data_IF_686231708736
#
_entry.id   IF_686231708736
#
_cell.length_a   1.000
_cell.length_b   1.000
_cell.length_c   1.000
_cell.angle_alpha   90.00
_cell.angle_beta   90.00
_cell.angle_gamma   90.00
#
_symmetry.space_group_name_H-M   'P 1'
#
loop_
_entity.id
_entity.type
_entity.pdbx_description
1 polymer ?
#
# COMPACT_ATOMS: atom_id res chain seq x y z
N UNK A 1 4.89 -6.96 24.62
CA UNK A 1 3.91 -7.47 24.21
C UNK A 1 3.57 -8.96 24.55
N UNK A 2 2.31 -9.36 24.30
CA UNK A 2 2.10 -10.82 24.73
C UNK A 2 1.85 -11.14 23.40
N UNK A 3 2.81 -12.66 22.98
CA UNK A 3 2.42 -13.45 21.69
C UNK A 3 1.27 -14.38 21.68
N UNK A 4 0.39 -14.25 20.80
CA UNK A 4 -0.30 -15.46 20.56
C UNK A 4 -1.28 -16.48 19.70
N UNK A 5 -1.65 -17.09 19.22
CA UNK A 5 -1.08 -18.02 18.32
C UNK A 5 -2.59 -18.29 18.00
N UNK A 6 -3.29 -17.99 15.87
CA UNK A 6 -4.39 -19.15 15.96
C UNK A 6 -4.14 -20.06 14.85
N UNK A 7 -4.24 -20.91 14.32
CA UNK A 7 -4.33 -22.11 13.41
C UNK A 7 -5.81 -22.20 12.94
N UNK A 8 -6.14 -21.52 11.84
CA UNK A 8 -7.48 -21.74 10.99
C UNK A 8 -7.68 -23.24 10.41
N UNK A 9 -7.10 -23.85 10.85
CA UNK A 9 -6.85 -25.65 10.34
C UNK A 9 -7.53 -26.22 11.28
N UNK A 10 -7.41 -25.95 12.77
CA UNK A 10 -8.35 -26.22 13.70
C UNK A 10 -9.88 -26.21 13.69
N UNK A 11 -10.35 -25.07 12.95
CA UNK A 11 -11.79 -24.78 13.04
C UNK A 11 -12.56 -25.25 14.07
N UNK A 12 -12.38 -24.12 15.12
CA UNK A 12 -12.87 -24.24 16.69
C UNK A 12 -12.20 -23.26 17.57
N UNK A 13 -13.56 -22.70 18.09
CA UNK A 13 -13.55 -21.94 19.28
C UNK A 13 -12.81 -22.98 20.80
N UNK A 14 -11.35 -23.06 20.44
CA UNK A 14 -11.14 -23.83 21.25
C UNK A 14 -8.95 -23.04 21.19
N UNK A 15 -8.77 -24.21 22.30
CA UNK A 15 -7.20 -23.77 22.41
C UNK A 15 -6.65 -22.81 23.48
N UNK A 16 -5.39 -22.56 23.82
CA UNK A 16 -5.17 -21.75 24.68
C UNK A 16 -3.86 -20.53 24.35
N UNK A 17 -3.97 -20.45 23.10
CA UNK A 17 -3.29 -19.36 22.03
C UNK A 17 -2.01 -19.56 22.28
N UNK A 18 -1.50 -20.82 22.64
CA UNK A 18 -0.05 -21.17 22.87
C UNK A 18 0.89 -21.55 21.30
N UNK A 19 1.65 -21.55 21.19
CA UNK A 19 1.99 -22.08 19.98
C UNK A 19 1.90 -23.55 19.74
N UNK A 20 2.14 -24.51 20.92
CA UNK A 20 1.75 -26.11 20.84
C UNK A 20 0.13 -26.34 21.23
N UNK A 21 -0.64 -25.03 21.11
CA UNK A 21 -2.33 -25.36 21.55
C UNK A 21 -2.59 -23.59 21.30
N UNK A 22 -2.75 -23.40 19.68
CA UNK A 22 -3.11 -22.55 18.94
C UNK A 22 -4.62 -22.33 19.53
N UNK A 23 -5.32 -21.27 19.53
CA UNK A 23 -6.91 -21.05 19.37
C UNK A 23 -7.09 -21.86 17.47
N UNK A 24 -8.18 -22.05 17.24
CA UNK A 24 -8.34 -22.91 16.08
C UNK A 24 -9.29 -21.66 15.57
N UNK A 25 -9.78 -20.58 16.27
CA UNK A 25 -10.90 -19.16 15.37
C UNK A 25 -10.27 -17.86 15.79
N UNK A 26 -9.83 -16.54 15.04
CA UNK A 26 -9.62 -15.56 15.28
C UNK A 26 -10.29 -14.38 15.89
N UNK A 27 -11.38 -14.52 15.99
CA UNK A 27 -13.09 -13.95 16.64
C UNK A 27 -12.94 -14.93 18.29
N UNK A 28 -12.72 -15.73 18.15
CA UNK A 28 -12.18 -16.06 19.89
C UNK A 28 -11.26 -16.22 20.18
N UNK A 29 -9.97 -15.66 19.69
CA UNK A 29 -8.76 -15.33 20.12
C UNK A 29 -8.93 -13.93 20.71
N UNK A 30 -9.37 -12.98 19.85
CA UNK A 30 -10.26 -11.95 20.53
C UNK A 30 -10.86 -11.65 21.89
N UNK A 31 -11.89 -13.02 22.10
CA UNK A 31 -12.43 -12.55 22.95
C UNK A 31 -11.78 -13.14 24.00
N UNK A 32 -10.88 -14.46 23.66
CA UNK A 32 -10.20 -14.84 25.14
C UNK A 32 -8.41 -14.36 25.68
N UNK A 33 -8.28 -13.45 24.68
CA UNK A 33 -7.06 -12.82 25.07
C UNK A 33 -7.56 -11.93 26.24
N UNK A 34 -6.38 -11.82 27.68
CA UNK A 34 -6.71 -11.17 28.44
C UNK A 34 -5.42 -9.50 28.27
N UNK A 35 -5.99 -8.61 27.47
CA UNK A 35 -4.72 -7.72 26.90
C UNK A 35 -4.01 -7.03 27.74
N UNK A 36 -2.50 -6.95 27.65
CA UNK A 36 -1.72 -6.07 28.18
C UNK A 36 -1.71 -4.65 27.50
N UNK A 37 -2.20 -4.38 28.81
CA UNK A 37 -2.51 -2.66 28.80
C UNK A 37 -1.16 -1.41 28.68
N UNK A 38 -0.13 -2.40 28.98
CA UNK A 38 1.11 -1.77 29.19
C UNK A 38 1.53 -1.44 27.53
N UNK A 39 2.11 -2.93 26.87
CA UNK A 39 2.62 -2.97 25.85
C UNK A 39 1.68 -3.65 24.50
N UNK A 40 0.37 -3.93 24.77
CA UNK A 40 -0.22 -4.33 23.48
C UNK A 40 0.24 -5.98 23.03
N UNK A 41 -0.80 -6.54 22.57
CA UNK A 41 -0.90 -7.99 22.16
C UNK A 41 -0.01 -8.13 20.86
N UNK A 42 -0.36 -9.06 20.36
CA UNK A 42 0.71 -10.18 18.97
C UNK A 42 -0.03 -11.29 18.79
N UNK A 43 -1.47 -11.19 17.93
CA UNK A 43 -1.81 -12.13 17.51
C UNK A 43 -1.00 -12.85 15.80
N UNK A 44 -0.77 -14.24 16.22
CA UNK A 44 0.36 -14.35 15.10
C UNK A 44 -0.81 -15.52 14.36
N UNK A 45 -1.24 -15.72 13.26
CA UNK A 45 -1.93 -16.57 12.10
C UNK A 45 -1.43 -17.26 11.26
N UNK A 46 -1.58 -18.34 11.35
CA UNK A 46 -0.78 -19.48 10.88
C UNK A 46 -0.71 -19.49 9.20
N UNK A 47 -0.31 -19.98 8.69
CA UNK A 47 0.32 -20.17 6.83
C UNK A 47 -0.63 -21.04 6.84
N UNK A 48 -1.26 -21.11 5.38
CA UNK A 48 -1.59 -22.35 4.90
C UNK A 48 -3.47 -22.87 4.80
N UNK A 49 -3.72 -22.31 5.65
CA UNK A 49 -5.13 -22.52 5.71
C UNK A 49 -6.25 -20.95 6.58
N UNK A 50 -6.68 -19.84 5.12
CA UNK A 50 -7.01 -19.08 5.99
C UNK A 50 -8.32 -19.46 6.87
N UNK A 51 -8.42 -17.75 7.32
CA UNK A 51 -9.07 -17.69 8.59
C UNK A 51 -10.59 -17.32 7.57
N UNK A 52 -11.79 -17.93 7.79
CA UNK A 52 -12.61 -17.53 6.78
C UNK A 52 -13.99 -16.82 8.07
N UNK A 53 -14.03 -15.08 7.68
CA UNK A 53 -14.56 -14.27 8.82
C UNK A 53 -16.35 -14.51 8.50
N UNK A 54 -17.36 -14.91 9.60
CA UNK A 54 -18.66 -15.18 9.43
C UNK A 54 -19.15 -13.24 9.51
N UNK A 55 -18.24 -12.48 9.99
CA UNK A 55 -18.89 -11.18 10.16
C UNK A 55 -17.41 -10.07 10.56
N UNK A 56 -17.79 -8.53 10.62
CA UNK A 56 -16.74 -8.06 10.65
C UNK A 56 -15.74 -8.68 12.63
N UNK A 57 -14.23 -8.25 12.57
CA UNK A 57 -13.42 -8.68 13.55
C UNK A 57 -14.18 -7.87 14.51
N UNK A 58 -14.80 -8.36 15.76
CA UNK A 58 -15.23 -7.66 17.02
C UNK A 58 -13.76 -8.05 17.53
N UNK A 59 -13.58 -6.65 18.82
CA UNK A 59 -12.85 -6.08 19.69
C UNK A 59 -13.26 -5.48 20.87
N UNK A 60 -14.99 -5.82 20.91
CA UNK A 60 -15.67 -5.49 22.43
C UNK A 60 -14.97 -5.99 23.33
N UNK A 61 -14.51 -7.45 23.71
CA UNK A 61 -14.01 -8.30 24.37
C UNK A 61 -12.88 -7.93 25.00
N UNK A 62 -11.85 -7.98 23.41
CA UNK A 62 -10.63 -7.72 24.02
C UNK A 62 -10.41 -5.54 24.31
N UNK A 63 -11.32 -4.92 24.27
CA UNK A 63 -11.31 -3.72 24.70
C UNK A 63 -10.45 -2.83 23.42
N UNK A 64 -10.29 -1.83 24.00
CA UNK A 64 -9.44 -0.91 22.75
C UNK A 64 -8.54 -0.47 23.10
N UNK A 65 -7.69 -1.06 22.17
CA UNK A 65 -6.31 -0.64 21.60
C UNK A 65 -5.86 0.50 21.65
N UNK A 66 -4.03 1.08 21.70
CA UNK A 66 -3.86 2.40 21.75
C UNK A 66 -2.51 2.25 21.30
N UNK A 67 -2.32 3.70 20.58
CA UNK A 67 -1.09 3.55 20.40
C UNK A 67 0.54 3.17 20.89
N UNK A 68 0.43 3.33 22.29
CA UNK A 68 1.24 3.11 23.05
C UNK A 68 1.33 1.14 23.83
N UNK A 69 -0.06 0.54 23.59
CA UNK A 69 -0.12 -0.97 24.06
C UNK A 69 -1.60 -0.92 21.99
N UNK A 70 -0.60 -1.49 21.34
CA UNK A 70 -1.21 -1.70 20.09
C UNK A 70 -1.65 -2.93 20.05
N UNK A 71 -2.40 -3.54 18.91
CA UNK A 71 -2.56 -4.72 18.64
C UNK A 71 -1.89 -4.98 17.12
N UNK A 72 -1.44 -6.23 16.87
CA UNK A 72 -0.81 -6.98 15.91
C UNK A 72 -1.14 -8.14 15.52
N UNK A 73 -1.67 -7.95 14.48
CA UNK A 73 -2.11 -9.22 13.22
C UNK A 73 -0.85 -9.66 12.59
N UNK A 74 -0.56 -10.65 13.09
CA UNK A 74 1.07 -10.99 11.85
C UNK A 74 1.01 -12.55 11.52
N UNK A 75 1.05 -12.45 10.01
CA UNK A 75 1.28 -14.36 9.85
C UNK A 75 2.51 -15.08 10.18
N UNK A 76 2.49 -15.94 10.57
CA UNK A 76 3.48 -17.11 10.85
C UNK A 76 3.50 -18.36 10.12
N UNK A 77 4.49 -19.58 10.27
CA UNK A 77 4.73 -20.92 9.84
C UNK A 77 4.87 -21.50 10.72
N UNK A 78 5.71 -21.32 11.37
CA UNK A 78 6.45 -22.66 12.70
C UNK A 78 6.49 -21.44 13.87
N UNK A 79 7.33 -20.48 13.92
CA UNK A 79 7.73 -19.61 15.29
C UNK A 79 6.96 -17.99 14.81
N UNK A 80 6.66 -17.33 15.57
CA UNK A 80 6.69 -15.94 15.54
C UNK A 80 7.77 -15.64 14.74
N UNK A 81 7.51 -14.35 13.70
CA UNK A 81 8.40 -13.33 12.47
C UNK A 81 9.17 -14.53 11.68
N UNK A 82 8.92 -15.76 11.63
CA UNK A 82 9.57 -16.80 10.67
C UNK A 82 9.16 -16.19 8.92
N UNK A 83 8.18 -15.32 8.60
CA UNK A 83 8.28 -14.57 7.65
C UNK A 83 7.14 -15.42 6.89
N UNK A 84 6.24 -16.72 7.64
CA UNK A 84 5.36 -17.20 7.38
C UNK A 84 3.65 -15.77 7.14
N UNK A 85 2.59 -16.22 6.14
CA UNK A 85 1.73 -15.07 5.50
C UNK A 85 0.78 -16.12 6.27
N UNK A 86 0.01 -15.51 7.14
CA UNK A 86 -1.48 -16.05 6.93
C UNK A 86 -2.41 -15.41 6.39
N UNK A 87 -3.43 -15.67 6.11
CA UNK A 87 -5.17 -15.36 5.31
C UNK A 87 -5.75 -15.17 6.34
N UNK A 88 -6.34 -14.04 6.00
CA UNK A 88 -8.09 -13.93 5.92
C UNK A 88 -9.01 -13.59 5.01
N UNK A 89 -9.92 -13.94 5.11
CA UNK A 89 -10.82 -14.12 3.85
C UNK A 89 -12.10 -13.80 4.55
N UNK A 90 -12.86 -12.63 3.79
CA UNK A 90 -14.26 -12.39 4.01
C UNK A 90 -15.20 -13.31 3.77
N UNK A 91 -14.78 -13.73 2.59
CA UNK A 91 -16.23 -14.80 2.36
C UNK A 91 -16.73 -14.07 0.89
N UNK A 92 -16.59 -13.04 0.59
CA UNK A 92 -17.67 -12.59 0.09
C UNK A 92 -18.76 -11.96 0.04
N UNK A 93 -18.75 -12.13 1.77
CA UNK A 93 -20.38 -11.82 2.39
C UNK A 93 -20.34 -10.31 2.74
N UNK A 94 -20.01 -9.26 1.62
CA UNK A 94 -19.78 -7.89 1.37
C UNK A 94 -19.90 -6.98 3.23
N UNK A 95 -19.42 -7.98 3.90
CA UNK A 95 -18.53 -6.99 5.20
C UNK A 95 -17.05 -6.83 4.88
N UNK A 96 -16.65 -5.50 5.99
CA UNK A 96 -15.51 -5.51 6.26
C UNK A 96 -14.40 -6.26 7.05
N UNK A 97 -13.11 -6.85 6.37
CA UNK A 97 -12.61 -7.53 7.58
C UNK A 97 -12.65 -6.64 8.97
N UNK A 98 -12.30 -5.57 8.73
CA UNK A 98 -11.91 -4.52 9.31
C UNK A 98 -12.58 -2.97 9.45
N UNK A 99 -13.65 -2.50 10.45
CA UNK A 99 -14.38 -1.31 10.32
C UNK A 99 -14.47 -0.51 11.52
N UNK A 100 -13.14 -0.41 12.55
CA UNK A 100 -13.35 0.51 13.56
C UNK A 100 -12.52 1.76 13.15
N UNK A 101 -13.50 2.64 13.20
CA UNK A 101 -13.10 4.14 12.40
C UNK A 101 -12.57 4.77 13.86
N UNK A 102 -12.54 4.56 15.40
CA UNK A 102 -11.92 5.52 16.46
C UNK A 102 -11.30 4.67 17.16
N UNK A 103 -10.52 3.91 16.60
CA UNK A 103 -9.44 2.76 17.38
C UNK A 103 -8.37 2.69 16.90
N UNK A 104 -7.27 3.40 17.25
CA UNK A 104 -5.97 3.44 16.87
C UNK A 104 -4.68 2.00 17.45
N UNK A 105 -3.37 2.45 16.81
CA UNK A 105 -2.51 0.93 16.98
C UNK A 105 -2.66 0.00 16.89
N UNK A 106 -3.66 -0.16 15.70
CA UNK A 106 -3.60 -1.70 14.78
C UNK A 106 -1.98 -1.43 14.07
N UNK A 107 -2.08 -2.94 13.70
CA UNK A 107 -1.19 -2.90 12.70
C UNK A 107 -1.26 -4.67 11.94
N UNK A 108 -1.20 -4.32 10.76
CA UNK A 108 -1.72 -5.89 9.91
C UNK A 108 -0.28 -6.13 9.40
N UNK A 109 0.59 -7.22 9.58
CA UNK A 109 1.77 -7.84 9.05
C UNK A 109 1.92 -8.82 8.11
N UNK A 110 3.17 -8.95 7.29
CA UNK A 110 2.92 -10.25 6.40
C UNK A 110 1.54 -11.05 6.12
N UNK A 111 0.57 -10.67 5.91
CA UNK A 111 -1.01 -11.21 5.76
C UNK A 111 -1.38 -11.25 4.31
N UNK A 112 -2.28 -12.24 3.65
CA UNK A 112 -3.23 -11.47 2.58
C UNK A 112 -4.59 -11.67 3.45
N UNK A 113 -5.01 -10.32 2.65
CA UNK A 113 -6.78 -10.01 3.43
C UNK A 113 -7.26 -9.48 2.69
N UNK A 114 -8.67 -9.83 2.21
CA UNK A 114 -9.04 -10.01 1.30
C UNK A 114 -11.32 -10.34 1.23
N UNK A 115 -11.30 -10.45 -0.26
CA UNK A 115 -12.39 -11.43 -0.51
C UNK A 115 -13.78 -10.76 0.15
N UNK A 116 -13.77 -9.44 -0.05
CA UNK A 116 -15.32 -8.76 1.03
C UNK A 116 -16.64 -8.22 -0.03
N UNK A 117 -16.38 -8.80 -1.38
CA UNK A 117 -17.12 -8.42 -2.20
C UNK A 117 -17.35 -6.70 -2.53
N UNK A 118 -18.01 -6.17 -1.79
CA UNK A 118 -18.38 -4.59 -2.32
C UNK A 118 -17.69 -3.87 -0.82
N UNK A 119 -17.56 -4.28 0.27
CA UNK A 119 -17.15 -3.77 1.32
C UNK A 119 -15.85 -3.18 0.98
N UNK A 120 -15.41 -2.09 1.83
CA UNK A 120 -13.68 -1.81 2.12
C UNK A 120 -13.48 -2.72 3.07
N UNK A 121 -12.21 -3.30 2.53
CA UNK A 121 -11.59 -4.55 3.19
C UNK A 121 -11.11 -3.94 4.85
N UNK A 122 -10.34 -3.10 4.95
CA UNK A 122 -9.93 -2.24 5.72
C UNK A 122 -10.33 -1.24 6.31
N UNK A 123 -11.21 -0.56 6.60
CA UNK A 123 -11.67 1.13 7.35
C UNK A 123 -11.16 1.20 8.62
N UNK A 124 -9.59 1.87 8.68
CA UNK A 124 -8.88 2.07 10.06
C UNK A 124 -9.30 3.38 10.44
N UNK A 125 -9.18 3.93 11.79
CA UNK A 125 -8.52 5.15 12.22
C UNK A 125 -7.37 5.25 11.57
N UNK A 126 -6.78 6.87 12.72
CA UNK A 126 -5.07 7.32 12.18
C UNK A 126 -4.24 6.34 12.75
N UNK A 127 -3.01 6.30 13.17
CA UNK A 127 -1.68 5.60 13.81
C UNK A 127 -2.03 4.41 13.63
N UNK A 128 -2.57 3.94 12.49
CA UNK A 128 -2.40 2.37 12.14
C UNK A 128 -1.23 1.96 10.89
N UNK A 129 -1.16 0.83 10.93
CA UNK A 129 0.18 0.27 9.97
C UNK A 129 -0.55 -0.74 9.42
N UNK A 130 -0.14 -0.67 7.98
CA UNK A 130 -0.59 -2.15 7.16
C UNK A 130 0.78 -2.47 6.09
N UNK A 131 1.50 -3.37 6.44
CA UNK A 131 2.87 -3.59 5.94
C UNK A 131 3.19 -5.22 5.67
N UNK A 132 4.10 -5.82 4.72
CA UNK A 132 3.90 -6.86 4.11
C UNK A 132 2.78 -7.34 3.63
N UNK A 133 1.45 -6.85 3.40
CA UNK A 133 0.73 -7.65 2.92
C UNK A 133 -0.35 -7.49 1.74
N UNK A 134 -0.78 -8.66 1.23
CA UNK A 134 -1.51 -8.56 -0.53
C UNK A 134 -2.86 -8.31 0.15
N UNK A 135 -3.69 -6.94 -0.16
CA UNK A 135 -5.01 -6.67 0.08
C UNK A 135 -5.75 -6.88 -1.48
N UNK A 136 -6.88 -7.78 -1.37
CA UNK A 136 -7.47 -8.02 -2.72
C UNK A 136 -9.05 -8.13 -2.56
N UNK A 137 -9.72 -8.35 -3.84
CA UNK A 137 -10.68 -9.07 -3.89
C UNK A 137 -12.14 -8.26 -3.22
N UNK A 138 -12.18 -6.67 -3.88
CA UNK A 138 -13.41 -5.71 -3.53
C UNK A 138 -13.81 -5.07 -4.46
N UNK A 139 -14.73 -4.96 -4.88
CA UNK A 139 -15.73 -4.01 -5.88
C UNK A 139 -15.69 -2.54 -4.36
N UNK A 140 -15.37 -2.65 -3.53
CA UNK A 140 -14.99 -1.01 -2.67
C UNK A 140 -13.41 -0.92 -2.40
N UNK A 141 -12.95 -0.22 -1.27
CA UNK A 141 -11.44 0.36 -1.29
C UNK A 141 -10.58 -1.04 -0.35
N UNK A 142 -9.72 -0.56 -1.07
CA UNK A 142 -8.75 -2.06 -0.01
C UNK A 142 -8.61 -1.41 1.32
N UNK A 143 -8.23 -0.47 1.17
CA UNK A 143 -7.65 0.32 2.90
C UNK A 143 -8.24 1.91 2.74
N UNK A 144 -9.19 2.25 3.57
CA UNK A 144 -9.33 3.25 4.18
C UNK A 144 -8.83 4.06 5.12
N UNK A 145 -8.50 4.94 5.49
CA UNK A 145 -8.05 5.54 6.96
C UNK A 145 -6.84 6.43 6.94
N UNK A 146 -6.72 7.57 7.74
CA UNK A 146 -5.22 7.86 8.19
C UNK A 146 -4.10 6.70 8.27
N UNK A 147 -3.67 5.65 7.39
CA UNK A 147 -3.32 4.41 7.83
C UNK A 147 -1.78 4.88 7.04
N UNK A 148 -0.44 4.14 7.58
CA UNK A 148 0.84 4.11 6.98
C UNK A 148 0.59 2.49 5.89
N UNK A 149 1.58 2.53 4.86
CA UNK A 149 1.42 1.88 3.94
C UNK A 149 2.31 1.47 3.33
N UNK A 150 3.29 0.27 3.95
CA UNK A 150 4.56 -0.16 3.76
C UNK A 150 5.05 -1.18 3.08
N UNK A 151 5.14 -1.51 1.78
CA UNK A 151 5.40 -2.98 1.07
C UNK A 151 4.64 -3.75 0.85
N UNK A 152 3.01 -3.20 0.69
CA UNK A 152 1.31 -3.89 0.20
C UNK A 152 1.45 -4.31 -1.21
N UNK A 153 0.54 -5.26 -1.49
CA UNK A 153 0.90 -5.32 -2.88
C UNK A 153 -1.37 -5.21 -2.68
N UNK A 154 -1.62 -4.19 -3.34
CA UNK A 154 -3.32 -4.32 -4.02
C UNK A 154 -3.32 -4.60 -5.30
N UNK A 155 -4.37 -5.75 -5.02
CA UNK A 155 -4.82 -6.62 -6.55
C UNK A 155 -6.56 -6.78 -6.17
N UNK A 156 -6.39 -6.40 -7.30
CA UNK A 156 -8.19 -7.25 -8.20
C UNK A 156 -9.44 -6.25 -7.05
N UNK A 157 -9.02 -4.50 -6.90
CA UNK A 157 -9.60 -3.74 -6.51
C UNK A 157 -10.59 -2.73 -6.74
N UNK A 158 -11.93 -2.37 -7.16
CA UNK A 158 -12.61 -1.98 -7.96
C UNK A 158 -13.13 -0.14 -7.51
N UNK A 159 -12.66 0.07 -6.24
CA UNK A 159 -12.96 1.56 -6.22
C UNK A 159 -10.95 2.01 -6.08
N UNK A 160 -10.64 2.26 -4.35
CA UNK A 160 -9.33 2.88 -4.33
C UNK A 160 -8.53 1.81 -3.81
N UNK A 161 -7.45 1.34 -4.43
CA UNK A 161 -6.55 0.91 -3.60
C UNK A 161 -6.34 1.19 -2.14
N UNK A 162 -6.10 2.22 -1.97
CA UNK A 162 -5.44 3.11 -1.16
C UNK A 162 -6.32 4.42 -0.79
N UNK A 163 -7.01 4.81 0.48
CA UNK A 163 -8.10 6.18 0.31
C UNK A 163 -8.13 6.72 1.55
N UNK A 164 -7.87 7.95 1.74
CA UNK A 164 -7.55 8.88 3.01
C UNK A 164 -6.50 10.20 3.22
N UNK A 165 -6.81 10.59 4.22
CA UNK A 165 -6.26 11.66 3.84
C UNK A 165 -5.57 12.12 5.49
N UNK A 166 -4.01 12.49 5.83
CA UNK A 166 -2.95 12.52 4.63
C UNK A 166 -2.67 10.29 5.15
N UNK A 167 -1.57 10.06 4.43
CA UNK A 167 -1.39 8.38 4.28
C UNK A 167 -0.04 8.79 3.56
N UNK A 168 1.23 8.33 3.92
CA UNK A 168 2.00 7.79 3.55
C UNK A 168 2.24 5.91 2.80
N UNK A 169 1.85 6.33 1.23
CA UNK A 169 2.04 4.88 0.38
C UNK A 169 3.92 4.44 0.27
N UNK A 170 4.64 3.38 0.53
CA UNK A 170 5.88 3.37 0.29
C UNK A 170 6.40 1.84 0.11
N UNK A 171 7.13 1.96 -1.06
CA UNK A 171 7.38 0.05 -1.58
C UNK A 171 6.27 -0.57 -2.20
N UNK A 172 5.31 -0.04 -2.38
CA UNK A 172 4.02 -0.54 -3.04
C UNK A 172 3.44 -0.98 -4.19
N UNK A 173 3.04 -2.18 -4.13
CA UNK A 173 2.59 -2.83 -5.80
C UNK A 173 1.10 -2.60 -6.08
N UNK A 174 0.60 -2.00 -6.67
CA UNK A 174 -1.01 -2.44 -7.25
C UNK A 174 -0.61 -2.57 -8.58
N UNK A 175 -1.85 -3.32 -8.66
CA UNK A 175 -2.29 -4.29 -10.25
C UNK A 175 -3.77 -4.38 -9.94
N UNK A 176 -4.00 -4.03 -11.34
CA UNK A 176 -5.33 -4.50 -11.88
C UNK A 176 -5.54 -6.02 -11.26
N UNK A 177 -6.78 -6.31 -11.08
CA UNK A 177 -6.95 -7.82 -11.43
C UNK A 177 -7.99 -8.43 -12.46
N UNK A 178 -8.40 -9.69 -12.41
CA UNK A 178 -9.48 -10.56 -13.23
C UNK A 178 -10.50 -9.46 -13.26
N UNK A 179 -10.97 -9.42 -11.78
CA UNK A 179 -12.48 -9.21 -11.78
C UNK A 179 -13.19 -7.80 -11.66
N UNK A 180 -11.83 -7.09 -10.70
CA UNK A 180 -11.76 -5.34 -10.60
C UNK A 180 -10.97 -4.76 -11.09
N UNK A 181 -11.15 -3.16 -11.71
CA UNK A 181 -9.80 -2.69 -11.46
C UNK A 181 -10.03 -1.26 -10.87
N UNK A 182 -8.71 -0.82 -10.46
CA UNK A 182 -8.85 0.31 -9.31
C UNK A 182 -9.59 1.58 -10.68
N UNK A 183 -10.46 2.61 -9.82
CA UNK A 183 -11.05 3.72 -10.33
C UNK A 183 -9.46 4.35 -9.90
N UNK A 184 -8.86 4.26 -9.07
CA UNK A 184 -7.79 5.07 -8.94
C UNK A 184 -6.82 4.08 -7.63
N UNK A 185 -5.58 3.97 -8.20
CA UNK A 185 -4.88 2.66 -7.42
C UNK A 185 -4.84 3.70 -5.46
N UNK A 186 -3.91 5.08 -5.84
CA UNK A 186 -3.96 5.50 -4.26
C UNK A 186 -4.75 7.03 -4.90
N UNK A 187 -5.40 7.66 -4.11
CA UNK A 187 -6.16 8.08 -3.18
C UNK A 187 -5.47 8.96 -2.42
N UNK A 188 -4.19 9.51 -2.40
CA UNK A 188 -3.47 10.04 -0.89
C UNK A 188 -2.25 10.85 -1.38
N UNK A 189 -1.57 11.67 -0.06
CA UNK A 189 -1.02 12.45 -0.33
C UNK A 189 0.68 11.74 -0.72
N UNK A 190 1.32 10.85 0.17
CA UNK A 190 2.47 10.97 -0.45
C UNK A 190 3.14 9.19 -0.74
N UNK A 191 3.36 9.67 -1.66
CA UNK A 191 3.74 8.08 -2.73
C UNK A 191 4.44 8.27 -3.58
N UNK A 192 5.55 7.27 -2.76
CA UNK A 192 7.09 7.04 -3.12
C UNK A 192 7.43 5.63 -3.28
N UNK A 193 8.60 5.25 -4.37
CA UNK A 193 9.16 3.81 -4.63
C UNK A 193 7.74 3.07 -4.78
N UNK A 194 6.62 3.23 -5.23
CA UNK A 194 5.57 2.36 -5.52
C UNK A 194 5.91 1.97 -6.86
N UNK A 195 5.05 0.47 -7.38
CA UNK A 195 4.81 0.71 -8.57
C UNK A 195 3.31 0.19 -9.46
N UNK A 196 2.75 0.46 -10.12
CA UNK A 196 1.50 0.34 -10.64
C UNK A 196 1.68 -0.30 -12.18
N UNK A 197 0.86 -1.65 -12.16
CA UNK A 197 0.37 -1.97 -13.52
C UNK A 197 -0.80 -1.93 -13.41
N UNK A 198 -1.64 -1.22 -14.03
CA UNK A 198 -2.95 -0.82 -14.45
C UNK A 198 -3.56 -1.18 -16.09
N UNK A 199 -4.37 -1.07 -15.85
CA UNK A 199 -5.42 -1.14 -17.17
C UNK A 199 -6.71 -0.30 -17.16
N UNK A 200 -7.22 -0.20 -18.64
CA UNK A 200 -8.74 -0.01 -19.07
C UNK A 200 -8.43 1.84 -18.09
N UNK A 201 -9.68 2.41 -17.96
CA UNK A 201 -9.09 3.82 -17.40
C UNK A 201 -8.28 4.23 -16.02
N UNK A 202 -8.27 3.41 -15.43
CA UNK A 202 -7.37 3.44 -14.01
C UNK A 202 -6.58 4.49 -13.88
N UNK A 203 -6.75 5.27 -12.49
CA UNK A 203 -6.00 6.28 -12.25
C UNK A 203 -5.10 5.71 -11.14
N UNK A 204 -3.51 5.79 -11.48
CA UNK A 204 -2.44 5.37 -11.00
C UNK A 204 -2.50 6.21 -9.10
N UNK A 205 -2.32 7.86 -9.01
CA UNK A 205 -2.69 8.47 -7.94
C UNK A 205 -3.50 9.54 -8.29
N UNK A 206 -4.54 9.38 -7.22
CA UNK A 206 -5.16 10.53 -7.52
C UNK A 206 -4.97 11.47 -6.43
N UNK A 207 -5.11 13.28 -6.59
CA UNK A 207 -4.83 14.36 -5.43
C UNK A 207 -3.50 14.05 -4.78
N UNK A 208 -2.65 13.49 -5.04
CA UNK A 208 -1.41 13.73 -4.36
C UNK A 208 -0.74 14.40 -4.22
N UNK A 209 0.21 15.09 -3.11
CA UNK A 209 0.74 16.28 -2.93
C UNK A 209 2.53 15.84 -3.05
N UNK A 210 2.94 14.49 -3.11
CA UNK A 210 4.17 14.21 -3.17
C UNK A 210 4.72 12.82 -3.85
N UNK A 211 4.58 13.08 -5.01
CA UNK A 211 4.84 11.62 -6.10
C UNK A 211 6.43 11.09 -6.37
N UNK A 212 7.12 10.29 -5.50
CA UNK A 212 8.12 10.62 -5.99
C UNK A 212 8.86 8.84 -5.96
N UNK A 213 9.56 8.99 -7.45
CA UNK A 213 10.46 7.88 -7.67
C UNK A 213 9.36 6.40 -7.64
N UNK A 214 8.34 6.52 -8.54
CA UNK A 214 7.40 5.67 -9.09
C UNK A 214 7.34 5.17 -10.13
N UNK A 215 7.09 3.97 -10.34
CA UNK A 215 7.42 3.11 -11.88
C UNK A 215 5.97 2.75 -11.97
N UNK A 216 5.10 3.88 -13.34
CA UNK A 216 4.29 3.88 -13.56
C UNK A 216 3.74 3.22 -15.16
N UNK A 217 3.23 1.93 -14.99
CA UNK A 217 2.98 1.09 -16.27
C UNK A 217 1.31 0.98 -16.81
N UNK A 218 0.62 1.38 -17.90
CA UNK A 218 -0.71 0.85 -17.84
C UNK A 218 -0.87 0.52 -19.31
N UNK A 219 -1.27 -0.95 -19.80
CA UNK A 219 -1.99 -0.67 -21.17
C UNK A 219 -3.28 -0.42 -21.76
N UNK A 220 -4.27 0.56 -21.08
CA UNK A 220 -5.26 1.17 -21.04
C UNK A 220 -4.84 3.05 -20.97
N UNK A 221 -5.99 3.65 -21.19
CA UNK A 221 -6.29 5.05 -20.98
C UNK A 221 -6.43 6.21 -20.43
N UNK A 222 -6.11 5.16 -18.81
CA UNK A 222 -6.01 6.00 -17.51
C UNK A 222 -4.87 7.12 -17.70
N UNK A 223 -4.67 7.58 -16.06
CA UNK A 223 -3.73 8.96 -16.12
C UNK A 223 -2.79 8.49 -15.07
N UNK A 224 -1.82 8.14 -15.17
CA UNK A 224 -0.53 8.13 -14.02
C UNK A 224 -0.76 9.07 -13.04
N UNK A 225 -0.77 10.08 -13.05
CA UNK A 225 -1.27 10.97 -11.62
C UNK A 225 -2.31 11.78 -12.17
N UNK A 226 -3.04 11.89 -12.09
CA UNK A 226 -4.35 13.33 -11.98
C UNK A 226 -4.38 13.84 -10.37
N UNK A 227 -4.26 15.16 -10.34
CA UNK A 227 -4.37 15.29 -9.25
C UNK A 227 -5.04 17.15 -9.18
N UNK A 228 -6.14 17.82 -8.55
CA UNK A 228 -6.57 18.70 -8.20
C UNK A 228 -6.28 19.33 -6.71
N UNK A 229 -4.92 18.88 -6.22
CA UNK A 229 -4.86 19.23 -5.23
C UNK A 229 -4.69 20.99 -5.05
N UNK A 230 -4.96 21.91 -3.72
CA UNK A 230 -4.28 23.33 -3.24
C UNK A 230 -3.41 23.12 -2.57
N UNK A 231 -2.25 21.66 -2.75
CA UNK A 231 -1.21 22.11 -1.63
C UNK A 231 0.27 21.97 -2.79
N UNK A 232 1.29 22.34 -2.42
CA UNK A 232 2.54 22.60 -2.93
C UNK A 232 3.16 20.68 -3.62
N UNK A 233 3.30 20.63 -4.63
CA UNK A 233 3.08 19.58 -4.98
C UNK A 233 4.72 19.02 -5.81
N UNK A 234 4.84 18.09 -5.54
CA UNK A 234 6.38 17.23 -5.62
C UNK A 234 6.26 15.66 -6.75
N UNK A 235 6.33 16.03 -7.82
CA UNK A 235 6.30 15.17 -9.14
C UNK A 235 7.74 14.63 -9.58
N UNK A 236 8.48 14.03 -8.87
CA UNK A 236 10.09 13.88 -9.18
C UNK A 236 10.57 12.14 -9.51
N UNK A 237 11.16 12.36 -10.26
CA UNK A 237 11.99 10.88 -10.17
C UNK A 237 10.75 9.45 -11.19
N UNK A 238 9.67 10.10 -11.28
CA UNK A 238 8.43 8.81 -12.01
C UNK A 238 9.01 8.67 -13.31
N UNK A 239 8.74 7.33 -13.71
CA UNK A 239 8.51 6.68 -14.56
C UNK A 239 7.40 6.21 -15.12
N UNK A 240 7.14 6.96 -16.67
CA UNK A 240 5.80 6.62 -16.77
C UNK A 240 5.46 5.91 -18.69
N UNK A 241 5.30 5.05 -18.44
CA UNK A 241 4.42 3.82 -19.36
C UNK A 241 2.90 3.88 -20.31
N UNK A 242 2.70 4.35 -20.90
CA UNK A 242 1.46 4.19 -21.98
C UNK A 242 0.26 4.70 -21.40
N UNK A 243 -0.12 5.78 -20.76
CA UNK A 243 -0.97 6.64 -20.11
C UNK A 243 -1.76 7.32 -21.64
N UNK A 244 -2.38 8.04 -20.73
CA UNK A 244 -3.53 9.08 -22.04
C UNK A 244 -2.20 9.67 -21.46
N UNK A 245 -2.83 10.54 -20.38
CA UNK A 245 -1.91 11.85 -19.48
C UNK A 245 -1.27 11.10 -18.95
N UNK A 246 0.36 11.46 -18.62
CA UNK A 246 1.43 10.94 -18.04
C UNK A 246 1.34 11.87 -16.44
N UNK A 247 0.98 13.00 -16.46
CA UNK A 247 0.65 13.30 -15.31
C UNK A 247 -0.19 14.59 -15.72
N UNK A 248 -1.78 14.43 -15.09
CA UNK A 248 -2.65 15.33 -15.44
C UNK A 248 -2.72 16.39 -14.19
N UNK A 249 -2.68 17.87 -14.71
CA UNK A 249 -3.04 18.79 -13.13
C UNK A 249 -4.33 19.39 -13.70
N UNK A 250 -5.31 19.57 -12.96
CA UNK A 250 -6.53 20.90 -12.80
C UNK A 250 -6.57 21.94 -11.94
N UNK A 251 -5.93 22.69 -12.91
CA UNK A 251 -6.00 24.04 -11.91
C UNK A 251 -7.45 24.82 -12.03
N UNK A 252 -7.88 24.90 -10.90
CA UNK A 252 -9.28 26.14 -10.44
C UNK A 252 -9.50 26.86 -10.05
N UNK A 253 -7.80 26.80 -9.31
CA UNK A 253 -7.34 28.30 -8.26
C UNK A 253 -6.35 28.42 -8.16
N UNK A 254 -5.65 29.90 -8.50
CA UNK A 254 -4.22 30.48 -8.48
C UNK A 254 -3.28 29.71 -7.24
N UNK A 255 -2.54 28.87 -7.60
CA UNK A 255 -1.50 28.08 -6.50
C UNK A 255 -0.19 27.99 -6.41
N UNK A 256 0.28 27.51 -5.19
CA UNK A 256 2.25 27.61 -5.02
C UNK A 256 2.76 26.66 -5.92
N UNK A 257 3.92 27.13 -6.33
CA UNK A 257 4.78 26.58 -7.37
C UNK A 257 5.32 25.19 -6.73
N UNK A 258 4.81 24.31 -7.03
CA UNK A 258 5.32 22.84 -7.19
C UNK A 258 6.26 22.46 -8.47
N UNK A 259 7.12 21.14 -7.87
CA UNK A 259 8.51 21.09 -8.47
C UNK A 259 8.15 19.95 -9.19
N UNK A 260 8.37 19.46 -10.78
CA UNK A 260 7.96 18.61 -11.06
C UNK A 260 8.99 18.23 -12.56
N UNK A 261 10.36 17.67 -11.87
CA UNK A 261 11.46 16.93 -12.45
C UNK A 261 11.96 15.95 -12.78
N UNK A 262 12.81 15.54 -13.76
CA UNK A 262 13.92 14.13 -13.84
C UNK A 262 12.49 13.15 -14.08
N UNK A 263 11.47 13.46 -14.75
CA UNK A 263 10.61 11.95 -14.64
C UNK A 263 10.42 11.95 -16.61
N UNK A 264 11.01 10.45 -16.79
CA UNK A 264 10.82 9.97 -17.89
C UNK A 264 9.38 9.05 -18.12
N UNK A 265 9.50 9.89 -19.56
CA UNK A 265 7.94 9.11 -20.57
C UNK A 265 7.82 8.32 -21.65
N UNK A 266 7.44 7.65 -21.69
CA UNK A 266 7.39 6.70 -22.67
C UNK A 266 5.97 6.15 -22.89
N UNK A 267 5.80 6.13 -24.54
CA UNK A 267 4.24 5.75 -25.59
C UNK A 267 3.09 6.54 -24.54
N UNK A 268 3.29 7.93 -23.71
CA UNK A 268 1.67 8.90 -22.93
C UNK A 268 1.50 9.41 -24.43
N UNK A 269 0.18 9.65 -24.76
CA UNK A 269 -0.57 10.52 -25.37
C UNK A 269 -0.36 11.72 -24.89
N UNK A 270 -0.04 12.23 -23.93
CA UNK A 270 0.73 14.06 -23.43
C UNK A 270 1.60 13.20 -21.66
N UNK A 271 2.52 13.91 -21.84
CA UNK A 271 3.34 13.61 -20.78
C UNK A 271 2.77 14.39 -19.68
N UNK A 272 2.64 15.78 -20.26
CA UNK A 272 1.92 16.52 -19.00
C UNK A 272 0.90 17.55 -19.52
N UNK A 273 -0.15 17.47 -18.84
CA UNK A 273 -1.70 18.25 -19.34
C UNK A 273 -1.86 18.99 -18.30
N UNK A 274 -1.83 20.56 -18.34
CA UNK A 274 -2.32 21.52 -17.88
C UNK A 274 -3.02 22.69 -18.30
N UNK A 275 -3.79 23.39 -17.55
CA UNK A 275 -4.47 24.93 -17.77
C UNK A 275 -3.55 26.03 -17.80
N UNK A 276 -1.97 26.06 -16.72
CA UNK A 276 -1.76 27.33 -16.30
C UNK A 276 -0.29 26.82 -15.21
N UNK A 277 0.60 25.97 -16.05
CA UNK A 277 2.20 26.17 -15.32
C UNK A 277 3.06 27.01 -15.77
N UNK A 278 2.42 28.13 -14.99
CA UNK A 278 3.09 29.96 -15.81
C UNK A 278 3.99 30.25 -14.51
N UNK A 279 3.99 29.29 -13.65
CA UNK A 279 4.80 29.72 -12.12
C UNK A 279 6.72 28.83 -12.88
N UNK A 280 7.38 29.77 -12.86
CA UNK A 280 8.57 29.51 -12.54
C UNK A 280 9.30 28.71 -11.67
N UNK A 281 10.02 27.36 -12.03
CA UNK A 281 11.03 27.05 -10.97
C UNK A 281 10.74 25.21 -10.95
N UNK A 282 11.26 24.43 -11.78
CA UNK A 282 11.63 23.10 -11.54
C UNK A 282 11.42 22.24 -12.59
N UNK A 283 11.33 22.65 -14.04
CA UNK A 283 11.00 22.05 -15.63
C UNK A 283 12.35 21.03 -15.79
N UNK A 284 12.91 21.31 -15.36
CA UNK A 284 14.36 20.64 -16.09
C UNK A 284 14.11 18.95 -15.83
N UNK A 285 15.44 18.74 -16.42
CA UNK A 285 15.48 17.27 -16.62
C UNK A 285 14.47 16.03 -16.88
N UNK A 286 13.24 16.51 -17.22
CA UNK A 286 12.03 15.76 -17.86
C UNK A 286 12.50 15.21 -19.15
N UNK A 287 12.44 13.95 -19.52
CA UNK A 287 12.56 13.06 -20.88
C UNK A 287 11.52 12.32 -21.38
N UNK A 288 11.45 12.19 -22.49
CA UNK A 288 10.77 11.46 -23.27
C UNK A 288 11.39 10.22 -24.39
N UNK A 289 11.25 9.37 -23.87
CA UNK A 289 12.02 8.20 -24.14
C UNK A 289 11.60 7.84 -25.72
N UNK A 290 12.45 7.30 -27.02
CA UNK A 290 12.18 6.38 -27.96
C UNK A 290 11.79 4.81 -27.85
N UNK A 291 12.28 4.58 -26.79
CA UNK A 291 11.75 2.88 -26.25
C UNK A 291 11.41 2.38 -25.02
N UNK A 292 10.78 1.70 -24.72
CA UNK A 292 10.38 0.85 -23.53
C UNK A 292 11.03 1.16 -22.47
N UNK A 293 10.33 2.08 -21.50
CA UNK A 293 11.15 1.53 -19.94
C UNK A 293 11.37 0.70 -19.24
N UNK A 294 9.82 -0.48 -19.56
CA UNK A 294 10.60 -1.62 -18.50
C UNK A 294 10.72 -2.59 -19.44
N UNK A 295 11.76 -3.32 -18.35
CA UNK A 295 12.30 -4.57 -19.25
C UNK A 295 11.44 -5.67 -18.91
N UNK A 296 10.04 -5.63 -19.48
CA UNK A 296 8.66 -6.38 -19.28
C UNK A 296 8.88 -7.87 -19.57
N UNK A 297 9.46 -8.47 -18.57
CA UNK A 297 9.75 -9.70 -18.11
C UNK A 297 8.42 -10.71 -17.29
N UNK A 298 7.84 -11.65 -17.89
CA UNK A 298 7.07 -12.61 -16.88
C UNK A 298 5.92 -11.83 -16.93
N UNK A 299 5.04 -12.50 -15.95
CA UNK A 299 3.70 -12.50 -15.10
C UNK A 299 4.02 -12.16 -13.66
N UNK A 300 3.41 -11.25 -13.08
CA UNK A 300 3.29 -10.79 -11.73
C UNK A 300 2.42 -12.31 -10.89
N UNK A 301 2.94 -13.30 -10.46
CA UNK A 301 2.81 -14.45 -10.12
C UNK A 301 3.02 -14.51 -8.28
N UNK A 302 3.93 -13.88 -7.81
CA UNK A 302 4.17 -13.80 -6.74
C UNK A 302 4.41 -12.25 -6.12
N UNK A 303 4.45 -12.48 -4.47
CA UNK A 303 4.61 -11.42 -3.50
C UNK A 303 5.94 -10.81 -3.95
N UNK A 304 7.07 -11.20 -4.44
CA UNK A 304 7.94 -11.38 -4.83
C UNK A 304 8.17 -10.32 -5.76
N UNK A 305 7.74 -10.60 -6.19
CA UNK A 305 7.80 -10.18 -7.91
C UNK A 305 7.37 -8.30 -8.08
N UNK A 306 7.45 -8.11 -6.81
CA UNK A 306 7.02 -6.60 -7.12
C UNK A 306 8.28 -5.77 -6.64
N UNK A 307 9.38 -6.72 -6.90
CA UNK A 307 11.23 -6.03 -6.59
C UNK A 307 11.80 -6.46 -7.81
N UNK A 308 11.08 -6.84 -8.98
CA UNK A 308 11.88 -7.13 -10.03
C UNK A 308 10.84 -6.85 -11.56
N UNK A 309 9.50 -6.81 -11.31
CA UNK A 309 8.83 -6.37 -12.53
C UNK A 309 8.92 -5.41 -13.54
N UNK A 310 9.49 -4.35 -11.96
CA UNK A 310 9.42 -2.60 -12.56
C UNK A 310 10.89 -2.39 -13.03
N UNK A 311 12.04 -3.58 -12.79
CA UNK A 311 13.07 -3.06 -12.93
C UNK A 311 13.43 -2.43 -14.80
N UNK A 312 13.79 -0.87 -14.52
CA UNK A 312 13.64 -0.20 -15.60
C UNK A 312 15.07 -0.77 -16.62
N UNK A 313 14.69 -0.59 -17.91
CA UNK A 313 15.93 -0.98 -18.88
C UNK A 313 16.56 0.70 -18.90
N UNK A 314 17.74 0.32 -18.82
CA UNK A 314 18.65 1.43 -18.53
C UNK A 314 18.54 2.76 -19.93
N UNK A 315 18.03 3.39 -19.87
CA UNK A 315 17.25 4.42 -21.18
C UNK A 315 17.28 5.75 -20.81
N UNK A 316 17.42 6.67 -19.90
CA UNK A 316 17.42 7.74 -19.45
C UNK A 316 18.39 8.10 -18.96
N UNK A 317 18.30 9.47 -18.31
CA UNK A 317 18.84 10.57 -17.01
C UNK A 317 18.13 10.86 -15.70
N UNK A 318 17.38 9.54 -15.79
CA UNK A 318 16.43 10.05 -14.50
C UNK A 318 16.81 10.30 -13.02
N UNK A 319 17.11 11.39 -11.95
CA UNK A 319 18.34 11.70 -11.13
C UNK A 319 16.59 11.53 -9.87
N UNK A 320 17.49 10.72 -9.01
CA UNK A 320 17.06 10.68 -7.30
C UNK A 320 16.69 12.69 -7.38
N UNK A 321 15.02 12.53 -6.89
CA UNK A 321 14.50 13.69 -7.49
C UNK A 321 15.53 14.68 -5.83
N UNK A 322 15.95 14.30 -4.63
CA UNK A 322 16.47 14.90 -3.73
C UNK A 322 18.12 14.72 -3.42
N UNK A 323 18.17 13.73 -4.31
CA UNK A 323 19.87 12.96 -3.94
C UNK A 323 20.77 13.33 -4.54
N UNK A 324 21.15 13.66 -5.55
CA UNK A 324 21.90 14.10 -6.72
C UNK A 324 22.58 12.35 -7.60
N UNK A 325 21.93 11.46 -7.37
CA UNK A 325 22.22 10.46 -8.01
C UNK A 325 21.27 9.43 -9.79
N UNK A 326 21.62 9.06 -10.20
CA UNK A 326 21.10 8.20 -11.46
C UNK A 326 20.08 7.01 -10.42
N UNK A 327 19.05 7.62 -10.01
CA UNK A 327 17.62 6.23 -9.32
C UNK A 327 16.52 6.56 -10.06
N UNK A 328 16.22 5.11 -10.71
CA UNK A 328 15.01 5.59 -12.29
C UNK A 328 13.95 4.74 -11.32
N UNK A 329 12.45 5.15 -11.21
CA UNK A 329 11.57 5.02 -10.92
C UNK A 329 11.33 3.76 -9.32
N UNK A 330 10.95 3.19 -9.06
CA UNK A 330 10.16 2.38 -8.20
C UNK A 330 11.43 1.13 -7.91
N UNK A 331 12.79 1.79 -8.04
CA UNK A 331 14.11 1.04 -8.03
C UNK A 331 14.05 0.71 -6.08
N UNK A 332 14.06 -0.33 -5.79
CA UNK A 332 14.31 -0.73 -4.34
C UNK A 332 15.82 -0.51 -4.31
N UNK A 333 16.70 0.51 -3.48
CA UNK A 333 18.16 0.02 -3.19
C UNK A 333 18.41 -1.49 -3.11
N UNK A 334 18.96 -1.75 -3.95
CA UNK A 334 20.10 -3.00 -3.82
C UNK A 334 20.91 -3.04 -2.09
N UNK A 335 19.85 -4.49 -1.90
CA UNK A 335 20.44 -4.81 -0.20
C UNK A 335 22.06 -4.40 0.17
N UNK A 336 22.10 -3.39 0.67
CA UNK A 336 23.76 -2.76 1.12
C UNK A 336 23.80 -1.53 0.61
N UNK A 337 23.22 -0.27 -0.22
CA UNK A 337 23.33 0.72 -0.65
C UNK A 337 22.49 1.39 0.59
N UNK A 338 23.44 1.93 1.66
CA UNK A 338 22.60 3.05 2.89
C UNK A 338 21.52 3.11 2.68
N UNK A 339 20.15 2.69 3.32
CA UNK A 339 18.93 3.31 3.00
C UNK A 339 18.77 4.62 3.36
N UNK A 340 18.43 5.72 2.33
CA UNK A 340 17.44 7.04 2.80
C UNK A 340 16.81 6.73 3.92
N UNK A 341 16.71 7.35 5.17
CA UNK A 341 16.32 7.11 6.39
C UNK A 341 14.91 8.48 6.18
N UNK A 342 14.21 8.34 4.87
CA UNK A 342 12.98 8.38 5.24
C UNK A 342 12.19 7.63 6.01
N UNK A 343 12.14 8.26 7.36
CA UNK A 343 11.26 8.05 8.60
C UNK A 343 11.44 6.23 9.11
N UNK A 344 12.59 5.83 9.78
CA UNK A 344 12.71 5.24 10.52
C UNK A 344 12.16 5.84 12.10
N UNK A 345 12.63 7.32 11.85
CA UNK A 345 12.92 8.71 12.72
C UNK A 345 11.56 9.07 13.65
N UNK A 346 9.76 8.27 13.28
CA UNK A 346 8.94 8.80 13.87
C UNK A 346 8.59 7.47 14.81
N UNK A 347 9.51 6.91 15.01
CA UNK A 347 9.21 5.71 16.24
C UNK A 347 9.93 5.38 16.85
N UNK A 348 11.25 5.56 16.62
CA UNK A 348 12.38 4.78 17.65
C UNK A 348 13.29 5.49 18.54
N UNK A 349 11.86 6.42 19.44
CA UNK A 349 12.37 7.26 20.46
C UNK A 349 11.50 6.70 21.61
N UNK A 350 11.40 5.19 21.79
CA UNK A 350 10.67 5.12 22.98
C UNK A 350 11.16 3.78 23.56
N UNK A 351 12.68 3.50 23.86
CA UNK A 351 13.19 2.48 24.35
C UNK A 351 13.17 2.81 25.88
N UNK A 352 12.65 3.14 26.66
CA UNK A 352 13.33 3.02 28.54
C UNK A 352 11.91 2.03 28.85
#
# INVERSE_FOLDING_TARGET
>A
MASYYVDPSIDSDSGAGTIGDPYGDLQYALDSIYRDTTNGDRINIKSGTAEILEDELDITTYGTPSFGAGLYFAGYTSTEGDGGVGEIDGDAYGFSVWNKTSVEGIVWDSLIIGNTDTADILYMDRMCEVRNCKIYGTSGNGVRGQVGHWRNWYDDIGSAGVTGSPQGVVDCLFTNGSTNSFTVAVQGSFVTRSCFKLSGTSTGVGDGTIIVNNSFHTTGTGNAVDTRSIFSYHYVGNLVQGFTDGLQYDQTTEMTPGSYHDNAFYDCTNNVTSADFNGAGYNSGNETLSSNLFDLSGSITSFADRLTYFNPVDQGNVYTGMSGGLVKGAVQPTSGGGGIQIARGMHGGMRG
#
